data_IF_369980798690
#
_entry.id   IF_369980798690
#
_cell.length_a   1.000
_cell.length_b   1.000
_cell.length_c   1.000
_cell.angle_alpha   90.00
_cell.angle_beta   90.00
_cell.angle_gamma   90.00
#
_symmetry.space_group_name_H-M   'P 1'
#
loop_
_entity.id
_entity.type
_entity.pdbx_description
1 polymer ?
#
# COMPACT_ATOMS: atom_id res chain seq x y z
N UNK A 1 -29.18 -15.34 -13.24
CA UNK A 1 -28.44 -14.25 -12.30
C UNK A 1 -29.32 -14.35 -11.15
N UNK A 2 -30.17 -14.37 -11.06
CA UNK A 2 -31.44 -13.87 -9.43
C UNK A 2 -31.23 -15.90 -8.92
N UNK A 3 -31.29 -16.52 -9.27
CA UNK A 3 -31.35 -17.41 -8.72
C UNK A 3 -30.15 -18.08 -8.07
N UNK A 4 -28.37 -17.44 -8.02
CA UNK A 4 -27.32 -18.16 -7.29
C UNK A 4 -27.54 -17.09 -6.30
N UNK A 5 -27.86 -15.84 -5.83
CA UNK A 5 -28.33 -15.02 -4.90
C UNK A 5 -29.13 -15.43 -4.05
N UNK A 6 -30.24 -15.88 -4.26
CA UNK A 6 -31.67 -16.48 -3.80
C UNK A 6 -31.18 -17.87 -3.00
N UNK A 7 -30.63 -18.75 -3.96
CA UNK A 7 -30.18 -19.77 -3.04
C UNK A 7 -29.15 -19.89 -1.95
N UNK A 8 -28.40 -18.56 -2.01
CA UNK A 8 -27.27 -18.60 -1.00
C UNK A 8 -28.12 -17.99 0.50
N UNK A 9 -29.39 -17.53 0.33
CA UNK A 9 -29.79 -16.71 1.24
C UNK A 9 -30.45 -18.03 2.14
N UNK A 10 -31.25 -18.83 1.41
CA UNK A 10 -32.03 -19.98 1.92
C UNK A 10 -30.51 -21.18 2.40
N UNK A 11 -29.84 -21.40 2.17
CA UNK A 11 -28.94 -21.89 2.63
C UNK A 11 -28.68 -21.24 4.00
N UNK A 12 -28.43 -19.94 4.43
CA UNK A 12 -28.24 -19.25 5.51
C UNK A 12 -29.77 -19.67 6.67
N UNK A 13 -30.48 -19.89 6.38
CA UNK A 13 -32.22 -19.85 6.56
C UNK A 13 -32.31 -21.55 7.28
N UNK A 14 -31.73 -22.67 6.14
CA UNK A 14 -31.57 -24.02 6.76
C UNK A 14 -30.37 -24.52 7.58
N UNK A 15 -29.62 -24.03 8.44
CA UNK A 15 -28.59 -24.28 8.99
C UNK A 15 -28.84 -24.70 10.55
N UNK A 16 -30.11 -23.89 10.96
CA UNK A 16 -30.48 -23.71 12.59
C UNK A 16 -32.05 -24.77 12.59
N UNK A 17 -31.93 -26.04 12.27
CA UNK A 17 -33.51 -26.83 12.86
C UNK A 17 -32.96 -26.98 14.11
N UNK A 18 -33.66 -26.41 14.87
CA UNK A 18 -33.35 -26.55 16.66
C UNK A 18 -34.42 -25.34 17.42
N UNK A 19 -35.41 -25.80 17.29
CA UNK A 19 -36.53 -25.56 18.16
C UNK A 19 -36.49 -24.18 18.66
N UNK A 20 -36.77 -23.46 17.76
CA UNK A 20 -36.90 -21.73 17.77
C UNK A 20 -38.55 -21.41 17.61
N UNK A 21 -38.58 -20.24 18.99
CA UNK A 21 -40.15 -20.45 19.03
C UNK A 21 -40.83 -19.55 17.76
N UNK A 22 -42.00 -19.82 17.15
CA UNK A 22 -42.18 -19.16 15.95
C UNK A 22 -42.13 -17.36 15.78
N UNK A 23 -41.99 -16.48 16.88
CA UNK A 23 -41.48 -15.14 16.98
C UNK A 23 -40.38 -15.23 16.54
N UNK A 24 -39.37 -16.24 16.50
CA UNK A 24 -37.64 -15.80 16.47
C UNK A 24 -38.00 -16.34 14.76
N UNK A 25 -38.77 -17.05 14.17
CA UNK A 25 -38.77 -17.36 12.76
C UNK A 25 -39.49 -16.33 12.01
N UNK A 26 -40.63 -15.60 12.60
CA UNK A 26 -41.11 -14.46 12.18
C UNK A 26 -40.24 -13.22 12.02
N UNK A 27 -39.50 -12.67 13.55
CA UNK A 27 -38.20 -11.84 13.27
C UNK A 27 -36.87 -12.18 12.06
N UNK A 28 -36.63 -13.41 12.19
CA UNK A 28 -35.57 -13.98 11.27
C UNK A 28 -36.51 -13.47 9.61
N UNK A 29 -37.70 -13.77 9.37
CA UNK A 29 -37.84 -13.55 8.18
C UNK A 29 -38.07 -11.78 7.92
N UNK A 30 -38.84 -11.12 9.11
CA UNK A 30 -38.31 -9.89 8.91
C UNK A 30 -37.11 -9.13 8.58
N UNK A 31 -36.19 -9.38 9.73
CA UNK A 31 -34.83 -9.20 9.07
C UNK A 31 -34.44 -9.28 8.28
N UNK A 32 -34.83 -10.78 7.42
CA UNK A 32 -34.01 -11.34 6.58
C UNK A 32 -34.57 -10.58 5.31
N UNK A 33 -35.91 -10.25 5.49
CA UNK A 33 -36.59 -9.41 4.45
C UNK A 33 -36.04 -7.86 4.15
N UNK A 34 -35.71 -7.26 5.39
CA UNK A 34 -35.12 -6.06 5.56
C UNK A 34 -33.45 -5.78 4.70
N UNK A 35 -32.89 -6.89 5.81
CA UNK A 35 -31.43 -7.40 4.68
C UNK A 35 -31.57 -7.59 3.11
N UNK A 36 -32.74 -8.05 3.13
CA UNK A 36 -32.66 -8.66 1.12
C UNK A 36 -32.94 -7.03 0.71
N UNK A 37 -33.80 -6.34 1.15
CA UNK A 37 -34.47 -4.88 0.42
C UNK A 37 -33.08 -3.85 0.63
N UNK A 38 -32.54 -4.09 1.68
CA UNK A 38 -31.13 -3.29 1.55
C UNK A 38 -29.93 -3.84 1.18
N UNK A 39 -29.97 -4.92 0.56
CA UNK A 39 -29.12 -5.30 -0.55
C UNK A 39 -29.29 -4.88 -1.66
N UNK A 40 -30.26 -5.32 -2.41
CA UNK A 40 -30.71 -4.92 -3.68
C UNK A 40 -30.84 -3.98 -3.85
N UNK A 41 -31.05 -2.35 -2.73
CA UNK A 41 -31.01 -0.94 -2.89
C UNK A 41 -29.35 -0.44 -3.11
N UNK A 42 -28.45 -1.38 -2.51
CA UNK A 42 -27.61 -1.21 -2.57
C UNK A 42 -27.00 -1.77 -3.98
N UNK A 43 -27.19 -2.77 -4.47
CA UNK A 43 -26.67 -3.52 -5.50
C UNK A 43 -26.81 -2.17 -6.88
N UNK A 44 -28.37 -1.78 -7.02
CA UNK A 44 -28.90 -0.90 -7.87
C UNK A 44 -27.74 0.19 -7.57
N UNK A 45 -27.13 0.35 -6.43
CA UNK A 45 -26.38 1.66 -6.66
C UNK A 45 -25.17 1.90 -6.97
N UNK A 46 -24.51 0.43 -6.79
CA UNK A 46 -23.79 -0.57 -7.32
C UNK A 46 -23.55 -0.11 -8.83
N UNK A 47 -24.71 -0.95 -9.50
CA UNK A 47 -25.19 -1.15 -10.88
C UNK A 47 -24.89 0.48 -11.22
N UNK A 48 -25.84 1.51 -10.82
CA UNK A 48 -25.22 2.86 -11.11
C UNK A 48 -23.91 3.24 -10.88
N UNK A 49 -22.65 3.03 -9.91
CA UNK A 49 -21.37 3.63 -10.67
C UNK A 49 -20.81 2.60 -10.93
N UNK A 50 -21.09 1.73 -11.81
CA UNK A 50 -20.43 1.35 -12.63
C UNK A 50 -20.56 1.75 -13.80
N UNK A 51 -22.06 2.52 -14.25
CA UNK A 51 -22.34 2.83 -15.68
C UNK A 51 -21.65 4.09 -15.67
N UNK A 52 -21.28 4.87 -14.21
CA UNK A 52 -20.76 6.40 -14.35
C UNK A 52 -19.59 6.38 -15.24
N UNK A 53 -19.09 7.70 -15.85
CA UNK A 53 -18.12 7.85 -16.91
C UNK A 53 -17.31 7.78 -16.34
N UNK A 54 -16.42 8.28 -15.26
CA UNK A 54 -15.59 8.71 -14.57
C UNK A 54 -15.95 8.08 -13.09
N UNK A 55 -14.97 7.81 -12.15
CA UNK A 55 -14.78 7.00 -11.58
C UNK A 55 -15.10 8.48 -9.74
N UNK A 56 -14.90 9.55 -10.29
CA UNK A 56 -15.12 10.53 -10.10
C UNK A 56 -16.63 11.02 -9.32
N UNK A 57 -17.23 10.53 -10.09
CA UNK A 57 -18.79 10.58 -10.08
C UNK A 57 -19.37 9.93 -9.02
N UNK A 58 -18.35 8.96 -9.14
CA UNK A 58 -18.43 7.68 -7.39
C UNK A 58 -18.81 8.85 -6.23
N UNK A 59 -17.77 9.67 -5.71
CA UNK A 59 -17.52 10.17 -4.76
C UNK A 59 -18.37 11.33 -4.61
N UNK A 60 -19.14 11.84 -6.09
CA UNK A 60 -20.54 12.90 -5.98
C UNK A 60 -21.47 11.91 -5.63
N UNK A 61 -21.60 10.72 -6.24
CA UNK A 61 -23.01 9.76 -5.86
C UNK A 61 -23.16 9.40 -4.31
N UNK A 62 -22.01 8.92 -4.14
CA UNK A 62 -21.99 8.72 -2.36
C UNK A 62 -22.12 9.92 -1.74
N UNK A 63 -21.60 11.03 -1.65
CA UNK A 63 -22.27 12.44 -1.10
C UNK A 63 -23.21 12.87 -0.81
N UNK A 64 -23.95 13.07 -2.35
CA UNK A 64 -25.58 13.38 -2.29
C UNK A 64 -26.11 12.15 -1.94
N UNK A 65 -26.13 10.86 -1.67
CA UNK A 65 -26.80 9.89 -1.04
C UNK A 65 -25.79 9.23 -0.26
N UNK A 66 -25.69 9.16 0.82
CA UNK A 66 -24.40 8.45 1.70
C UNK A 66 -25.12 6.48 1.27
N UNK A 67 -23.83 6.00 1.27
CA UNK A 67 -24.07 4.20 1.81
C UNK A 67 -24.71 4.22 2.80
N UNK A 68 -25.44 3.15 3.02
CA UNK A 68 -25.48 2.35 3.92
C UNK A 68 -24.37 1.98 4.75
N UNK A 69 -24.21 2.17 6.45
CA UNK A 69 -23.02 1.32 7.23
C UNK A 69 -23.43 0.19 7.73
N UNK A 70 -22.36 -1.22 7.01
CA UNK A 70 -22.73 -2.24 6.83
C UNK A 70 -21.36 -2.79 7.95
N UNK A 71 -21.49 -4.11 8.15
CA UNK A 71 -20.52 -5.04 9.08
C UNK A 71 -19.36 -5.28 8.03
N UNK A 72 -18.37 -5.55 8.43
CA UNK A 72 -17.12 -5.93 7.72
C UNK A 72 -17.61 -7.15 6.89
N UNK A 73 -18.02 -7.85 7.59
CA UNK A 73 -18.57 -9.31 7.13
C UNK A 73 -19.54 -9.18 6.05
N UNK A 74 -20.03 -7.90 5.87
CA UNK A 74 -21.21 -7.92 4.75
C UNK A 74 -20.61 -7.50 3.60
N UNK A 75 -19.57 -6.60 3.95
CA UNK A 75 -18.43 -5.86 2.83
C UNK A 75 -17.66 -7.23 1.80
N UNK A 76 -17.10 -7.73 3.02
CA UNK A 76 -16.50 -8.99 2.27
C UNK A 76 -17.73 -9.91 1.43
N UNK A 77 -18.62 -10.04 2.01
CA UNK A 77 -19.55 -10.81 1.15
C UNK A 77 -20.39 -9.53 -0.40
N UNK A 78 -20.53 -9.23 -0.24
CA UNK A 78 -20.81 -7.44 -1.13
C UNK A 78 -19.92 -7.84 -2.13
N UNK A 79 -18.55 -7.36 -1.90
CA UNK A 79 -17.41 -8.18 -2.70
C UNK A 79 -17.36 -9.28 -3.68
N UNK A 80 -17.13 -10.34 -3.05
CA UNK A 80 -18.01 -12.10 -3.38
C UNK A 80 -19.27 -11.73 -4.76
N UNK A 81 -19.98 -10.98 -4.12
CA UNK A 81 -21.12 -10.77 -5.35
C UNK A 81 -20.59 -10.19 -6.30
N UNK A 82 -20.14 -9.18 -6.62
CA UNK A 82 -19.87 -8.10 -7.56
C UNK A 82 -19.02 -9.27 -8.55
N UNK A 83 -18.10 -10.76 -8.44
CA UNK A 83 -17.72 -11.48 -9.58
C UNK A 83 -18.70 -11.46 -10.55
N UNK A 84 -20.26 -11.39 -10.43
CA UNK A 84 -21.22 -10.99 -11.93
C UNK A 84 -20.87 -9.81 -12.32
N UNK A 85 -20.20 -8.92 -12.32
CA UNK A 85 -20.17 -7.68 -13.01
C UNK A 85 -18.55 -8.00 -13.73
N UNK A 86 -17.97 -8.87 -13.56
CA UNK A 86 -16.27 -8.63 -13.95
C UNK A 86 -15.95 -8.27 -15.57
N UNK A 87 -16.90 -8.28 -16.04
CA UNK A 87 -17.19 -8.12 -18.11
C UNK A 87 -17.36 -6.93 -17.93
N UNK A 88 -17.41 -6.15 -16.92
CA UNK A 88 -18.16 -4.75 -17.29
C UNK A 88 -16.41 -3.88 -17.13
N UNK A 89 -16.25 -2.92 -18.10
CA UNK A 89 -15.46 -2.25 -18.57
C UNK A 89 -14.72 -1.60 -17.08
N UNK A 90 -15.41 -0.69 -16.98
CA UNK A 90 -14.99 -0.17 -15.23
C UNK A 90 -14.94 -0.91 -14.35
N UNK A 91 -14.97 -1.92 -14.30
CA UNK A 91 -15.49 -3.12 -12.68
C UNK A 91 -14.32 -2.95 -12.17
N UNK A 92 -13.19 -2.68 -12.23
CA UNK A 92 -11.87 -2.70 -11.57
C UNK A 92 -11.60 -1.68 -10.39
N UNK A 93 -11.78 -0.63 -11.34
CA UNK A 93 -11.43 0.90 -10.89
C UNK A 93 -13.18 1.33 -10.02
N UNK A 94 -14.14 1.16 -10.57
CA UNK A 94 -15.54 1.53 -9.56
C UNK A 94 -15.46 0.71 -8.41
N UNK A 95 -15.46 -0.66 -8.50
CA UNK A 95 -15.64 -1.50 -7.55
C UNK A 95 -14.66 -1.11 -6.18
N UNK A 96 -13.52 -0.79 -6.57
CA UNK A 96 -12.73 -0.62 -5.40
C UNK A 96 -13.16 0.97 -4.81
N UNK A 97 -13.64 1.44 -5.73
CA UNK A 97 -13.67 3.15 -5.48
C UNK A 97 -15.07 3.13 -4.08
N UNK A 98 -16.20 2.03 -4.81
CA UNK A 98 -17.38 2.36 -3.93
C UNK A 98 -17.27 1.49 -2.64
N UNK A 99 -16.46 0.06 -2.72
CA UNK A 99 -15.84 -0.46 -1.72
C UNK A 99 -15.36 0.62 -0.51
N UNK A 100 -14.71 1.50 -0.90
CA UNK A 100 -13.52 2.04 -0.19
C UNK A 100 -14.58 3.15 0.25
N UNK A 101 -15.71 3.66 -0.34
CA UNK A 101 -16.81 4.45 0.49
C UNK A 101 -17.74 3.69 1.23
N UNK A 102 -17.82 2.34 1.20
CA UNK A 102 -18.43 1.77 1.96
C UNK A 102 -17.64 1.31 2.88
N UNK A 103 -16.70 1.08 3.24
CA UNK A 103 -15.92 0.69 4.32
C UNK A 103 -16.05 2.63 4.97
N UNK A 104 -15.21 3.40 4.32
CA UNK A 104 -15.90 4.78 5.35
C UNK A 104 -16.47 4.83 6.03
N UNK A 105 -18.00 5.16 5.40
CA UNK A 105 -19.19 4.72 6.06
C UNK A 105 -19.53 3.76 7.23
N UNK A 106 -19.08 2.59 7.07
CA UNK A 106 -18.88 2.12 7.78
C UNK A 106 -18.10 2.56 9.49
N UNK A 107 -16.75 2.45 8.89
CA UNK A 107 -15.78 2.95 9.91
C UNK A 107 -16.52 4.12 10.70
N UNK A 108 -17.31 5.24 10.08
CA UNK A 108 -17.62 6.20 10.73
C UNK A 108 -18.91 5.77 11.77
N UNK A 109 -19.70 4.50 11.40
CA UNK A 109 -20.66 4.13 12.41
C UNK A 109 -19.56 2.86 13.44
N UNK A 110 -18.16 3.24 13.19
CA UNK A 110 -18.04 2.27 14.52
C UNK A 110 -17.32 0.95 13.99
N UNK A 111 -17.52 0.97 13.13
CA UNK A 111 -16.77 -0.99 12.25
C UNK A 111 -15.51 -0.63 12.21
N UNK A 112 -14.59 -2.04 12.28
CA UNK A 112 -13.34 -1.76 11.75
C UNK A 112 -13.01 -3.27 11.31
N UNK A 113 -11.58 -3.79 11.03
CA UNK A 113 -11.13 -5.36 11.05
C UNK A 113 -11.84 -5.54 9.67
N UNK A 114 -11.71 -4.80 8.67
CA UNK A 114 -12.13 -5.39 7.34
C UNK A 114 -11.12 -6.41 6.59
N UNK A 115 -12.52 -7.51 6.31
CA UNK A 115 -11.36 -8.90 5.80
C UNK A 115 -11.49 -8.96 4.34
N UNK A 116 -11.06 -9.15 3.94
CA UNK A 116 -11.28 -9.11 2.59
C UNK A 116 -11.09 -10.22 1.51
N UNK A 117 -11.53 -11.20 1.03
CA UNK A 117 -11.01 -12.52 0.54
C UNK A 117 -11.19 -12.49 -1.02
N UNK A 118 -9.65 -11.54 -1.84
CA UNK A 118 -9.62 -11.52 -2.90
C UNK A 118 -9.07 -12.78 -3.83
N UNK A 119 -9.39 -14.31 -3.29
CA UNK A 119 -8.63 -15.15 -3.88
C UNK A 119 -9.45 -16.31 -5.18
N UNK A 120 -10.48 -15.07 -5.46
CA UNK A 120 -11.64 -15.90 -6.67
C UNK A 120 -12.02 -14.62 -7.39
N UNK A 121 -11.69 -13.85 -7.43
CA UNK A 121 -12.06 -12.48 -7.25
C UNK A 121 -10.96 -11.91 -8.70
N UNK A 122 -11.23 -10.80 -9.68
CA UNK A 122 -10.48 -10.28 -10.69
C UNK A 122 -9.42 -9.17 -9.62
N UNK A 123 -8.21 -8.56 -9.72
CA UNK A 123 -7.96 -7.66 -9.05
C UNK A 123 -8.69 -5.86 -9.41
N UNK A 124 -9.10 -5.90 -7.99
CA UNK A 124 -9.91 -4.43 -8.15
C UNK A 124 -8.75 -3.60 -7.09
N UNK A 125 -8.72 -2.57 -7.55
CA UNK A 125 -7.79 -1.34 -8.03
C UNK A 125 -8.56 -0.60 -6.49
N UNK A 126 -7.74 0.47 -6.06
CA UNK A 126 -8.16 1.68 -5.48
C UNK A 126 -9.22 0.91 -4.31
N UNK A 127 -9.01 -0.52 -3.60
CA UNK A 127 -9.85 -0.34 -2.65
C UNK A 127 -9.15 -0.26 -1.38
N UNK A 128 -9.62 0.79 -0.47
CA UNK A 128 -8.93 1.80 1.12
C UNK A 128 -8.98 2.91 0.59
N UNK A 129 -9.13 3.55 -0.55
CA UNK A 129 -8.94 4.92 -0.51
C UNK A 129 -9.36 5.52 0.05
N UNK A 130 -8.22 6.93 0.51
CA UNK A 130 -9.28 7.94 1.40
C UNK A 130 -9.62 7.15 2.79
N UNK A 131 -9.17 5.91 3.28
CA UNK A 131 -9.90 6.10 4.39
C UNK A 131 -9.07 6.45 5.47
N UNK A 132 -9.82 7.05 6.55
CA UNK A 132 -9.63 8.19 7.49
C UNK A 132 -9.40 7.24 8.67
N UNK A 133 -8.50 6.68 9.26
CA UNK A 133 -8.36 6.45 10.50
C UNK A 133 -7.77 7.53 11.86
N UNK A 134 -7.90 7.10 12.84
CA UNK A 134 -7.59 7.38 13.77
C UNK A 134 -6.06 7.23 14.84
N UNK A 135 -5.54 8.17 15.22
CA UNK A 135 -4.25 7.92 16.26
C UNK A 135 -4.54 6.43 17.15
N UNK A 136 -5.81 6.72 18.09
CA UNK A 136 -6.43 6.27 19.32
C UNK A 136 -7.27 4.32 18.43
N UNK A 137 -7.83 4.57 17.18
CA UNK A 137 -8.53 3.62 16.67
C UNK A 137 -7.96 3.90 14.52
N UNK A 138 -7.07 2.94 14.44
CA UNK A 138 -6.91 3.03 13.19
C UNK A 138 -7.46 2.26 12.14
N UNK A 139 -7.89 2.56 11.08
CA UNK A 139 -8.33 1.49 10.24
C UNK A 139 -7.86 0.67 10.32
N UNK A 140 -8.09 -0.72 10.19
CA UNK A 140 -7.62 -2.28 10.06
C UNK A 140 -8.11 -3.34 8.50
N UNK A 141 -7.06 -3.03 7.75
CA UNK A 141 -7.39 -4.28 6.77
C UNK A 141 -6.56 -4.94 6.91
N UNK A 142 -7.47 -6.54 6.76
CA UNK A 142 -6.93 -7.55 6.15
C UNK A 142 -6.73 -7.93 4.42
N UNK A 143 -6.14 -8.84 3.80
CA UNK A 143 -6.52 -8.96 2.46
C UNK A 143 -6.33 -10.55 2.19
N UNK A 144 -6.92 -11.16 1.79
CA UNK A 144 -6.64 -12.34 1.27
C UNK A 144 -6.21 -12.57 -0.24
N UNK A 145 -5.05 -13.19 -0.67
CA UNK A 145 -5.06 -13.28 -1.88
C UNK A 145 -4.42 -12.11 -3.14
N UNK A 146 -4.66 -11.52 -4.25
CA UNK A 146 -4.21 -10.31 -4.59
C UNK A 146 -4.97 -9.35 -4.58
N UNK A 147 -4.71 -8.20 -3.98
CA UNK A 147 -5.29 -6.79 -4.49
C UNK A 147 -4.75 -6.25 -5.47
N UNK A 148 -5.44 -5.18 -6.06
CA UNK A 148 -5.15 -4.15 -6.96
C UNK A 148 -4.33 -3.21 -6.67
N UNK A 149 -3.95 -2.41 -7.92
CA UNK A 149 -3.19 -1.18 -7.66
C UNK A 149 -3.71 -0.34 -7.08
N UNK A 150 -2.81 0.83 -6.39
CA UNK A 150 -3.62 1.77 -5.53
C UNK A 150 -4.65 1.49 -4.34
N UNK A 151 -3.55 0.17 -3.53
CA UNK A 151 -4.68 0.08 -2.48
C UNK A 151 -4.12 0.37 -1.62
N UNK A 152 -5.37 1.39 -0.53
CA UNK A 152 -5.02 1.57 0.59
C UNK A 152 -4.10 3.59 0.21
N UNK A 153 -4.27 4.31 -1.07
CA UNK A 153 -3.95 5.40 -1.48
C UNK A 153 -5.29 5.93 -0.68
N UNK A 154 -3.90 7.44 -0.48
CA UNK A 154 -4.57 8.49 0.59
C UNK A 154 -4.78 8.00 1.52
N UNK A 155 -4.92 6.70 2.34
CA UNK A 155 -5.19 6.70 3.63
C UNK A 155 -4.30 7.13 5.04
N UNK A 156 -5.21 7.63 6.01
CA UNK A 156 -4.68 7.83 7.03
C UNK A 156 -4.57 7.04 8.26
N UNK A 157 -3.70 6.58 9.54
CA UNK A 157 -3.90 6.14 10.39
C UNK A 157 -4.07 4.75 9.91
N UNK A 158 -3.72 3.64 9.12
CA UNK A 158 -4.48 2.88 8.31
C UNK A 158 -3.24 1.41 9.25
N UNK A 159 -3.70 0.55 9.20
CA UNK A 159 -3.04 -0.96 9.40
C UNK A 159 -3.32 -2.02 8.40
N UNK A 160 -2.30 -2.86 7.53
CA UNK A 160 -2.76 -3.58 6.28
C UNK A 160 -2.16 -4.59 6.63
N UNK A 161 -2.94 -5.85 6.79
CA UNK A 161 -1.81 -7.18 6.38
C UNK A 161 -2.44 -7.92 5.06
N UNK A 162 -1.94 -8.03 4.02
CA UNK A 162 -2.73 -8.54 3.27
C UNK A 162 -0.87 -9.49 2.15
N UNK A 163 -1.80 -10.58 1.48
CA UNK A 163 -0.93 -11.36 0.84
C UNK A 163 -0.21 -10.54 -0.39
N UNK A 164 -0.84 -10.14 -0.96
CA UNK A 164 -0.30 -9.66 -2.44
C UNK A 164 -1.22 -8.19 -2.57
N UNK A 165 -0.12 -7.23 -3.29
CA UNK A 165 -0.75 -5.99 -3.77
C UNK A 165 -0.20 -5.83 -4.89
N UNK A 166 -0.93 -4.64 -5.72
CA UNK A 166 -0.79 -4.55 -7.13
C UNK A 166 0.13 -3.52 -6.84
N UNK A 167 0.43 -2.02 -7.78
CA UNK A 167 1.62 -1.34 -7.59
C UNK A 167 0.54 0.10 -6.77
N UNK A 168 1.38 1.19 -6.43
CA UNK A 168 0.75 2.30 -5.80
C UNK A 168 0.11 1.75 -4.43
N UNK A 169 0.75 0.57 -3.99
CA UNK A 169 0.20 0.72 -2.53
C UNK A 169 0.60 1.53 -1.64
N UNK A 170 -0.34 1.78 -0.73
CA UNK A 170 0.05 3.38 0.25
C UNK A 170 0.11 4.44 0.07
N UNK A 171 0.32 4.33 -1.59
CA UNK A 171 0.35 5.80 -2.09
C UNK A 171 -0.18 7.23 -1.17
N UNK A 172 0.36 8.49 -1.26
CA UNK A 172 0.33 9.49 -0.73
C UNK A 172 -0.10 9.53 0.77
N UNK A 173 -0.41 8.01 1.53
CA UNK A 173 -0.89 7.65 2.99
C UNK A 173 0.07 8.38 4.09
N UNK A 174 -0.25 8.11 5.23
CA UNK A 174 0.14 9.24 6.45
C UNK A 174 0.10 8.26 7.78
N UNK A 175 0.79 7.97 8.54
CA UNK A 175 0.71 6.86 9.37
C UNK A 175 0.24 5.57 8.99
N UNK A 176 0.63 5.10 8.36
CA UNK A 176 0.62 3.91 7.54
C UNK A 176 1.29 2.46 7.79
N UNK A 177 0.88 1.37 8.12
CA UNK A 177 1.56 0.24 8.89
C UNK A 177 1.23 -0.82 7.36
N UNK A 178 2.23 -1.22 6.65
CA UNK A 178 1.85 -2.31 5.41
C UNK A 178 2.75 -3.74 5.40
N UNK A 179 1.94 -4.92 6.02
CA UNK A 179 2.57 -5.84 6.23
C UNK A 179 2.16 -6.46 4.65
N UNK A 180 3.00 -7.36 3.63
CA UNK A 180 2.88 -8.02 2.65
C UNK A 180 3.64 -9.11 2.21
N UNK A 181 3.34 -10.10 1.61
CA UNK A 181 3.82 -10.90 0.76
C UNK A 181 4.91 -10.05 -0.43
N UNK A 182 4.08 -10.01 -1.01
CA UNK A 182 4.84 -9.29 -2.12
C UNK A 182 3.75 -7.77 -2.91
N UNK A 183 4.39 -7.01 -2.97
CA UNK A 183 4.14 -5.56 -3.22
C UNK A 183 4.33 -5.68 -5.26
N UNK A 184 3.57 -4.85 -5.57
CA UNK A 184 4.10 -4.41 -7.10
C UNK A 184 5.10 -3.64 -7.48
N UNK A 185 5.27 -3.27 -8.62
CA UNK A 185 6.36 -2.05 -9.18
C UNK A 185 6.42 -0.94 -7.95
N UNK A 186 5.81 -0.10 -7.78
CA UNK A 186 6.01 0.87 -7.15
C UNK A 186 4.98 0.63 -5.61
N UNK A 187 5.45 1.35 -4.37
CA UNK A 187 4.68 1.42 -3.17
C UNK A 187 5.26 2.22 -2.27
N UNK A 188 4.68 2.85 -1.41
CA UNK A 188 4.81 3.91 -0.95
C UNK A 188 5.35 5.20 -0.99
N UNK A 189 4.68 5.88 -2.33
CA UNK A 189 5.02 7.18 -3.07
C UNK A 189 4.45 8.34 -2.31
N UNK A 190 4.86 9.32 -1.86
CA UNK A 190 4.81 10.13 -1.10
C UNK A 190 4.27 9.94 0.27
N UNK A 191 4.37 9.03 0.69
CA UNK A 191 4.17 8.51 2.32
C UNK A 191 4.80 9.19 3.43
N UNK A 192 3.79 10.03 4.29
CA UNK A 192 4.57 9.97 5.93
C UNK A 192 4.42 9.63 6.66
N UNK A 193 5.49 9.40 7.51
CA UNK A 193 5.35 8.46 8.58
C UNK A 193 4.95 7.01 8.91
N UNK A 194 5.57 6.04 7.53
CA UNK A 194 5.09 4.90 7.27
C UNK A 194 6.29 3.77 7.69
N UNK A 195 5.22 2.07 7.62
CA UNK A 195 6.10 1.10 7.63
C UNK A 195 5.71 0.29 7.18
N UNK A 196 6.53 0.08 6.18
CA UNK A 196 6.10 -1.57 4.82
C UNK A 196 7.56 -2.72 5.42
N UNK A 197 6.31 -3.65 5.65
CA UNK A 197 7.39 -5.06 5.92
C UNK A 197 7.02 -5.92 4.67
N UNK A 198 7.91 -6.14 3.63
CA UNK A 198 7.28 -7.13 2.77
C UNK A 198 8.58 -8.25 2.37
N UNK A 199 8.34 -9.40 1.65
CA UNK A 199 9.22 -9.94 1.25
C UNK A 199 9.73 -9.09 -0.19
N UNK A 200 9.08 -9.46 -0.88
CA UNK A 200 9.51 -8.30 -2.31
C UNK A 200 8.83 -7.42 -2.85
N UNK A 201 9.39 -6.65 -3.29
CA UNK A 201 8.74 -5.15 -3.34
C UNK A 201 9.65 -4.75 -5.13
N UNK A 202 8.72 -4.48 -5.69
CA UNK A 202 9.39 -3.62 -6.96
C UNK A 202 10.26 -2.44 -6.78
N UNK A 203 9.63 -1.20 -6.61
CA UNK A 203 10.50 -0.13 -5.76
C UNK A 203 9.45 0.69 -4.53
N UNK A 204 10.59 1.37 -3.92
CA UNK A 204 9.79 1.92 -2.44
C UNK A 204 10.15 3.33 -2.38
N UNK A 205 9.10 3.93 -2.06
CA UNK A 205 9.39 5.38 -1.13
C UNK A 205 9.98 6.51 -2.38
N UNK A 206 9.12 6.29 -2.95
CA UNK A 206 9.54 8.08 -3.22
C UNK A 206 9.07 9.40 -3.34
N UNK A 207 10.03 10.35 -2.42
CA UNK A 207 9.10 11.58 -2.51
C UNK A 207 8.56 11.33 -0.90
N UNK A 208 9.12 10.31 0.27
CA UNK A 208 8.50 9.68 1.51
C UNK A 208 9.47 10.23 2.56
N UNK A 209 8.64 10.74 3.48
CA UNK A 209 9.07 11.16 4.98
C UNK A 209 9.18 10.37 5.96
N UNK A 210 9.89 10.13 7.02
CA UNK A 210 10.07 8.88 8.15
C UNK A 210 9.53 7.52 7.96
N UNK A 211 9.90 7.65 6.65
CA UNK A 211 9.19 5.71 5.66
C UNK A 211 10.32 4.48 6.65
N UNK A 212 9.80 3.83 7.38
CA UNK A 212 11.05 2.43 7.68
C UNK A 212 10.13 1.55 6.54
N UNK A 213 11.62 1.03 6.29
CA UNK A 213 11.29 -0.32 5.04
C UNK A 213 11.88 -1.31 5.05
N UNK A 214 10.96 -2.60 5.51
CA UNK A 214 12.09 -3.75 5.62
C UNK A 214 11.77 -4.75 4.38
N UNK A 215 12.30 -4.91 3.87
CA UNK A 215 12.22 -6.12 2.92
C UNK A 215 12.89 -7.20 2.28
N UNK A 216 12.97 -8.49 2.22
CA UNK A 216 13.99 -9.02 1.86
C UNK A 216 14.94 -8.79 0.35
N UNK A 217 14.05 -8.15 -0.59
CA UNK A 217 14.29 -8.08 -1.85
C UNK A 217 13.56 -6.72 -2.76
N UNK A 218 14.07 -5.89 -3.04
CA UNK A 218 13.79 -4.44 -3.31
C UNK A 218 13.84 -4.37 -5.05
N UNK A 219 13.31 -5.23 -6.44
CA UNK A 219 14.04 -5.50 -7.48
C UNK A 219 14.49 -3.87 -7.80
N UNK A 220 13.77 -2.62 -8.00
CA UNK A 220 14.19 -1.48 -8.85
C UNK A 220 14.42 -0.44 -7.78
N UNK A 221 13.87 0.80 -7.85
CA UNK A 221 14.64 1.52 -6.76
C UNK A 221 13.92 1.64 -5.13
N UNK A 222 15.15 1.58 -4.31
CA UNK A 222 15.59 2.12 -3.06
C UNK A 222 15.26 3.34 -3.00
N UNK A 223 14.35 4.12 -2.35
CA UNK A 223 14.07 6.11 -1.45
C UNK A 223 14.75 6.73 -2.69
N UNK A 224 14.03 7.47 -3.37
CA UNK A 224 13.94 7.89 -4.12
C UNK A 224 13.52 9.93 -3.41
N UNK A 225 14.04 10.62 -3.18
CA UNK A 225 13.80 11.94 -2.79
C UNK A 225 13.10 11.72 -1.06
N UNK A 226 13.17 11.23 -0.75
CA UNK A 226 13.03 10.60 0.89
C UNK A 226 13.29 11.48 1.63
N UNK A 227 13.01 12.07 2.88
CA UNK A 227 13.56 12.73 4.54
C UNK A 227 13.87 11.81 4.91
N UNK A 228 14.16 11.91 6.33
CA UNK A 228 14.80 10.98 7.69
C UNK A 228 14.21 9.43 7.18
N UNK A 229 14.13 8.61 6.23
CA UNK A 229 13.79 7.29 5.98
C UNK A 229 14.46 6.31 6.28
N UNK A 230 14.50 4.84 6.41
CA UNK A 230 15.30 3.86 6.37
C UNK A 230 14.92 2.79 5.46
N UNK A 231 15.49 1.91 4.99
CA UNK A 231 15.37 0.99 4.30
C UNK A 231 16.47 -0.41 4.87
N UNK A 232 16.02 -1.60 5.14
CA UNK A 232 16.68 -2.50 5.15
C UNK A 232 16.36 -3.87 3.97
N UNK A 233 17.10 -4.31 3.74
CA UNK A 233 17.05 -5.19 2.43
C UNK A 233 18.30 -5.79 2.14
N UNK A 234 18.51 -7.71 1.97
CA UNK A 234 19.21 -8.20 1.73
C UNK A 234 19.69 -7.54 0.33
N UNK A 235 19.06 -7.82 -0.59
CA UNK A 235 18.94 -6.99 -2.05
C UNK A 235 18.45 -5.48 -2.55
N UNK A 236 19.37 -4.93 -3.25
CA UNK A 236 18.70 -3.76 -3.67
C UNK A 236 19.10 -3.43 -4.78
N UNK A 237 17.92 -3.62 -5.80
CA UNK A 237 18.39 -3.46 -7.22
C UNK A 237 18.96 -1.98 -7.76
N UNK A 238 17.95 -0.60 -7.67
CA UNK A 238 18.81 0.42 -7.82
C UNK A 238 18.73 1.29 -7.18
N UNK A 239 19.29 2.29 -6.11
CA UNK A 239 18.75 3.55 -5.44
C UNK A 239 19.40 4.42 -5.86
N UNK A 240 18.49 5.22 -6.70
CA UNK A 240 18.60 6.41 -7.18
C UNK A 240 18.75 7.28 -5.64
N UNK A 241 19.68 7.80 -5.07
CA UNK A 241 19.97 8.82 -3.82
C UNK A 241 19.41 10.35 -4.24
N UNK A 242 18.97 10.34 -5.68
CA UNK A 242 19.06 12.29 -5.91
C UNK A 242 17.80 12.80 -4.91
N UNK A 243 18.23 13.60 -4.39
CA UNK A 243 17.29 14.40 -3.14
C UNK A 243 16.93 13.85 -2.16
N UNK A 244 17.70 12.23 -1.64
CA UNK A 244 17.15 11.92 -0.71
C UNK A 244 18.16 12.71 0.50
N UNK A 245 17.18 12.76 1.96
CA UNK A 245 18.54 13.14 2.67
C UNK A 245 17.70 12.43 4.36
N UNK A 246 19.18 12.45 4.65
CA UNK A 246 19.71 11.68 6.43
C UNK A 246 18.90 10.50 6.18
N UNK A 247 18.41 9.64 5.04
CA UNK A 247 18.61 8.35 4.89
C UNK A 247 19.47 7.25 5.39
N UNK A 248 19.08 6.35 5.97
CA UNK A 248 19.68 5.07 6.47
C UNK A 248 19.45 3.53 5.73
N UNK A 249 20.65 3.02 4.87
CA UNK A 249 20.34 2.33 4.36
C UNK A 249 21.09 0.45 4.47
N UNK A 250 20.62 -0.10 4.92
CA UNK A 250 21.07 -1.88 5.30
C UNK A 250 20.82 -2.75 4.72
N UNK A 251 21.77 -3.09 4.59
CA UNK A 251 22.27 -4.37 3.40
C UNK A 251 23.00 -5.54 3.73
N UNK A 252 22.69 -6.66 4.07
CA UNK A 252 23.50 -8.37 4.05
C UNK A 252 24.62 -8.47 2.69
N UNK A 253 24.69 -7.35 1.78
CA UNK A 253 25.28 -7.39 0.66
C UNK A 253 25.71 -6.29 0.51
N UNK A 254 27.55 -6.77 0.53
CA UNK A 254 28.52 -5.65 0.22
C UNK A 254 28.43 -5.30 -1.41
N UNK A 255 28.17 -6.11 -2.32
CA UNK A 255 27.90 -5.56 -3.66
C UNK A 255 26.69 -4.59 -3.81
N UNK A 256 25.68 -4.78 -3.16
CA UNK A 256 24.81 -3.80 -2.81
C UNK A 256 25.01 -2.37 -2.21
N UNK A 257 25.65 -2.81 -0.79
CA UNK A 257 26.24 -1.48 -0.11
C UNK A 257 27.14 -0.42 -1.16
N UNK A 258 28.32 -1.39 -1.61
CA UNK A 258 29.00 -0.54 -2.63
C UNK A 258 27.81 0.42 -3.66
N UNK A 259 27.09 -0.63 -4.40
CA UNK A 259 26.05 0.36 -5.51
C UNK A 259 25.31 1.33 -4.89
N UNK A 260 24.87 1.58 -3.59
CA UNK A 260 24.05 2.41 -3.02
C UNK A 260 25.54 3.66 -3.29
N UNK A 261 26.03 3.24 -1.91
CA UNK A 261 27.12 4.23 -2.08
C UNK A 261 27.46 4.83 -3.09
N UNK A 262 27.55 4.06 -4.20
CA UNK A 262 28.12 4.76 -5.65
C UNK A 262 27.13 6.04 -6.13
N UNK A 263 25.62 5.66 -6.07
CA UNK A 263 24.62 6.46 -6.45
C UNK A 263 23.94 7.65 -5.37
N UNK A 264 24.65 7.53 -4.17
CA UNK A 264 24.20 8.28 -2.93
C UNK A 264 24.58 9.93 -3.03
N UNK A 265 23.73 11.04 -2.97
CA UNK A 265 23.97 12.11 -2.84
C UNK A 265 24.80 12.27 -1.26
N UNK A 266 26.36 12.85 -1.57
CA UNK A 266 27.45 12.59 -0.51
C UNK A 266 27.45 14.13 0.37
N UNK A 267 26.16 14.71 0.58
CA UNK A 267 26.16 16.15 1.42
C UNK A 267 24.98 15.95 1.66
N UNK A 268 24.19 14.94 1.84
CA UNK A 268 22.41 15.40 2.46
C UNK A 268 22.56 14.37 4.07
N UNK A 269 23.41 13.75 4.71
CA UNK A 269 23.60 13.03 5.55
C UNK A 269 23.11 11.79 5.29
N UNK A 270 23.20 11.43 4.50
CA UNK A 270 22.79 9.85 3.72
C UNK A 270 23.71 8.63 4.51
N UNK A 271 23.26 7.53 5.19
CA UNK A 271 24.19 6.36 5.84
C UNK A 271 24.16 5.15 4.99
N UNK A 272 25.25 4.41 4.65
CA UNK A 272 24.74 3.39 4.20
C UNK A 272 25.47 2.08 5.10
N UNK A 273 24.62 0.98 5.29
CA UNK A 273 25.31 0.03 6.31
C UNK A 273 25.59 -1.07 5.84
N UNK A 274 26.64 -2.45 5.89
CA UNK A 274 26.63 -3.71 5.88
C UNK A 274 26.71 -4.35 7.24
N UNK A 275 25.69 -4.97 7.04
CA UNK A 275 24.94 -5.86 8.08
C UNK A 275 26.11 -7.03 7.81
N UNK A 276 26.43 -7.61 8.96
CA UNK A 276 27.47 -8.57 9.14
C UNK A 276 26.38 -9.71 9.24
N UNK A 277 26.81 -11.18 9.60
CA UNK A 277 25.90 -12.01 9.69
C UNK A 277 25.69 -13.03 11.15
N UNK A 278 26.81 -11.93 11.95
CA UNK A 278 26.12 -11.81 13.68
C UNK A 278 25.42 -10.57 13.94
N UNK A 279 24.72 -9.71 12.81
CA UNK A 279 24.27 -9.20 13.27
C UNK A 279 24.87 -7.84 13.46
N UNK A 280 26.21 -7.31 13.44
CA UNK A 280 26.63 -6.69 13.69
C UNK A 280 27.15 -5.33 12.33
N UNK A 281 26.38 -4.38 12.52
CA UNK A 281 26.56 -3.02 11.46
C UNK A 281 27.96 -2.54 11.09
N UNK A 282 28.45 -2.40 9.96
CA UNK A 282 29.40 -1.87 9.40
C UNK A 282 28.95 -0.87 8.41
N UNK A 283 29.70 0.74 8.98
CA UNK A 283 29.53 1.64 8.36
C UNK A 283 30.15 2.40 6.89
N UNK A 284 30.04 1.78 5.78
CA UNK A 284 29.97 1.74 4.29
C UNK A 284 30.51 2.98 3.95
N UNK A 285 29.32 3.95 4.27
CA UNK A 285 29.23 5.30 3.78
C UNK A 285 28.81 6.45 4.63
N UNK A 286 29.30 7.92 4.99
CA UNK A 286 28.77 8.88 5.44
C UNK A 286 29.12 10.11 4.54
N UNK A 287 28.67 11.16 4.95
CA UNK A 287 29.13 12.49 4.67
C UNK A 287 30.99 12.77 5.19
N UNK A 288 31.46 12.13 6.37
CA UNK A 288 32.04 12.42 7.07
C UNK A 288 33.08 11.19 6.78
N UNK A 289 33.39 10.06 6.27
CA UNK A 289 33.63 9.06 5.42
C UNK A 289 34.19 9.94 4.06
N UNK A 290 33.12 10.26 3.46
CA UNK A 290 33.32 10.99 2.05
C UNK A 290 34.36 11.89 1.93
N UNK A 291 34.27 13.31 2.72
CA UNK A 291 35.04 14.09 3.19
C UNK A 291 36.64 13.91 3.39
N UNK A 292 37.01 12.64 4.42
CA UNK A 292 37.76 12.34 4.98
C UNK A 292 38.64 11.59 3.24
N UNK A 293 37.78 10.16 2.37
CA UNK A 293 38.23 10.31 1.12
C UNK A 293 38.71 11.14 0.28
N UNK A 294 38.05 12.11 0.26
CA UNK A 294 38.16 13.63 -0.97
C UNK A 294 39.58 14.27 -0.38
N UNK A 295 39.56 14.29 0.76
CA UNK A 295 40.83 15.10 1.48
C UNK A 295 42.08 14.33 1.46
N UNK A 296 42.19 12.92 1.30
CA UNK A 296 43.10 11.76 1.12
C UNK A 296 43.37 11.38 -0.40
N UNK A 297 42.51 11.93 -1.38
CA UNK A 297 42.26 12.03 -2.66
C UNK A 297 43.15 13.40 -3.24
N UNK A 298 42.80 14.65 -2.78
CA UNK A 298 43.52 15.41 -3.21
C UNK A 298 44.61 15.53 -2.28
N UNK A 299 45.44 14.67 -1.61
CA UNK A 299 46.71 14.95 -0.81
C UNK A 299 47.61 14.17 -1.65
N UNK A 300 46.72 12.62 -3.07
CA UNK A 300 47.57 12.28 -3.93
C UNK A 300 48.42 12.55 -4.98
N UNK A 301 49.46 12.65 -5.36
CA UNK A 301 50.41 13.06 -6.29
C UNK A 301 49.45 12.73 -8.05
N UNK A 302 48.86 12.01 -7.77
CA UNK A 302 48.30 11.30 -8.84
C UNK A 302 46.40 12.22 -9.38
N UNK A 303 46.26 12.36 -8.09
CA UNK A 303 44.90 12.88 -8.26
C UNK A 303 45.21 14.42 -8.65
N UNK A 304 46.56 15.22 -8.07
CA UNK A 304 46.96 16.53 -8.28
C UNK A 304 47.15 16.92 -9.91
N UNK A 305 47.98 15.83 -10.49
CA UNK A 305 48.30 15.85 -11.50
C UNK A 305 47.11 15.54 -12.55
N UNK A 306 46.07 14.95 -12.10
CA UNK A 306 44.98 14.90 -12.91
C UNK A 306 44.04 15.98 -12.66
N UNK A 307 44.17 16.82 -12.05
CA UNK A 307 43.27 18.11 -11.83
C UNK A 307 44.12 18.73 -12.42
N UNK A 308 45.57 18.70 -12.11
CA UNK A 308 46.67 20.36 -12.75
C UNK A 308 46.48 19.81 -14.15
N UNK A 309 46.11 18.53 -15.38
CA UNK A 309 45.27 18.41 -16.16
C UNK A 309 44.29 18.74 -16.78
N UNK A 310 43.30 18.63 -15.90
CA UNK A 310 41.89 19.29 -16.15
C UNK A 310 42.14 20.66 -16.37
N UNK A 311 42.70 21.56 -15.68
CA UNK A 311 42.56 22.76 -15.52
C UNK A 311 43.81 23.76 -16.53
N UNK A 312 44.20 22.86 -17.24
CA UNK A 312 44.99 23.08 -18.69
C UNK A 312 44.09 23.14 -19.74
N UNK A 313 43.55 22.36 -19.61
CA UNK A 313 42.56 22.07 -20.88
C UNK A 313 41.45 23.06 -20.66
N UNK A 314 41.14 23.47 -19.15
CA UNK A 314 39.98 24.51 -19.40
C UNK A 314 40.58 25.89 -19.77
N UNK A 315 42.28 26.24 -19.84
CA UNK A 315 42.48 27.67 -20.16
C UNK A 315 42.87 27.56 -21.83
N UNK A 316 42.52 26.25 -22.23
CA UNK A 316 42.71 26.10 -23.98
C UNK A 316 41.20 26.66 -24.49
N UNK A 317 40.14 27.14 -23.99
CA UNK A 317 38.80 27.62 -24.49
C UNK A 317 39.11 29.11 -24.44
#
# INVERSE_FOLDING_TARGET
MEIALHRHVEDLVGQYDGLIAADVLERQKTEGSLVFEGYKALEDRYREALETSHYTKIYEMVKANPLPAISPKFINRFLQATVGFESHPHYTEHTGIFLSQLMITSYAAGFNGFLLDMRSIERIDNIGNRLEGTKANPVRIRSKGTAGNWFCSYAHHIEINADNIGDYAIYDSRYATLNAKMIGETCADKVEHGTVNARTIGSVGMEAEDLDVHAKRIKGYAINKCDNSRVTADFMGKCTGVGSRNCEYRTTRMSTARTIEFYLSKDQGNKVYFVNKDGTEALVCSDAIWRKKQEEYLKSPAAMKNLLKMLKNLHKI
#
